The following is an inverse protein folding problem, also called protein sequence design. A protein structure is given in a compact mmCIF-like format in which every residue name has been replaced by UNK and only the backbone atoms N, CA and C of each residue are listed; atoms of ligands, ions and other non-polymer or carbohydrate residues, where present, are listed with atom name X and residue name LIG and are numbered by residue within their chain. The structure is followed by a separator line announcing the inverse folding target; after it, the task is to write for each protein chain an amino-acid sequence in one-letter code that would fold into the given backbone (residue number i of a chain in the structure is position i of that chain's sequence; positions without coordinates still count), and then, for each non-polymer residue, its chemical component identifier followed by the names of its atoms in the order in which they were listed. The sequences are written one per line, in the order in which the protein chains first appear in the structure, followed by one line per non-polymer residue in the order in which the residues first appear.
data_IF_850216933477
#
_entry.id   IF_850216933477
#
_cell.length_a   1.000
_cell.length_b   1.000
_cell.length_c   1.000
_cell.angle_alpha   90.00
_cell.angle_beta   90.00
_cell.angle_gamma   90.00
#
_symmetry.space_group_name_H-M   'P 1'
#
loop_
_entity.id
_entity.type
_entity.pdbx_description
1 polymer ?
#
# COMPACT_ATOMS: atom_id res chain seq x y z
N UNK A 1 -21.31 -0.98 7.05
CA UNK A 1 -20.27 -1.57 6.71
C UNK A 1 -19.98 -3.24 6.86
N UNK A 2 -19.74 -3.95 6.27
CA UNK A 2 -19.31 -5.20 6.15
C UNK A 2 -17.53 -5.40 6.44
N UNK A 3 -17.31 -6.72 7.30
CA UNK A 3 -16.23 -7.23 7.00
C UNK A 3 -15.32 -7.42 5.59
N UNK A 4 -16.49 -7.42 4.86
CA UNK A 4 -15.34 -7.38 3.21
C UNK A 4 -15.50 -5.85 2.66
N UNK A 5 -16.77 -5.11 3.01
CA UNK A 5 -16.40 -3.82 2.81
C UNK A 5 -15.33 -3.09 3.26
N UNK A 6 -14.87 -3.25 4.62
CA UNK A 6 -13.99 -2.80 5.51
C UNK A 6 -12.46 -3.29 4.58
N UNK A 7 -12.41 -4.33 4.49
CA UNK A 7 -11.54 -5.15 2.98
C UNK A 7 -11.28 -4.44 2.32
N UNK A 8 -12.45 -4.01 1.41
CA UNK A 8 -12.22 -3.49 -0.14
C UNK A 8 -11.86 -2.62 0.00
N UNK A 9 -12.47 -1.20 0.72
CA UNK A 9 -12.52 -0.28 1.10
C UNK A 9 -10.74 0.25 1.72
N UNK A 10 -9.97 -0.59 2.33
CA UNK A 10 -8.83 -0.85 2.53
C UNK A 10 -8.02 -1.01 1.61
N UNK A 11 -8.23 -2.00 0.66
CA UNK A 11 -7.59 -2.57 -0.28
C UNK A 11 -7.52 -1.14 -1.38
N UNK A 12 -8.48 -0.37 -1.76
CA UNK A 12 -8.52 0.50 -2.37
C UNK A 12 -7.68 1.68 -1.98
N UNK A 13 -8.40 1.79 -0.91
CA UNK A 13 -6.78 3.19 -0.16
C UNK A 13 -5.41 2.87 -0.11
N UNK A 14 -5.04 1.32 -0.13
CA UNK A 14 -3.63 0.72 -0.28
C UNK A 14 -3.35 1.27 -1.83
N UNK A 15 -4.11 1.07 -2.82
CA UNK A 15 -3.75 1.08 -3.85
C UNK A 15 -3.63 2.50 -4.65
N UNK A 16 -4.49 3.18 -3.59
CA UNK A 16 -3.98 4.85 -4.03
C UNK A 16 -3.03 5.37 -3.26
N UNK A 17 -2.88 5.10 -2.61
CA UNK A 17 -1.55 5.83 -1.78
C UNK A 17 -0.17 5.22 -2.32
N UNK A 18 -0.07 3.47 -3.21
CA UNK A 18 1.06 3.00 -3.78
C UNK A 18 0.96 4.33 -4.87
N UNK A 19 -0.02 4.31 -5.57
CA UNK A 19 0.07 5.11 -6.88
C UNK A 19 0.75 6.38 -6.10
N UNK A 20 0.04 7.17 -5.09
CA UNK A 20 0.93 8.27 -4.59
C UNK A 20 2.31 8.25 -4.31
N UNK A 21 2.68 7.45 -3.58
CA UNK A 21 4.20 7.04 -3.58
C UNK A 21 4.93 7.18 -4.88
N UNK A 22 4.32 6.35 -5.92
CA UNK A 22 5.21 6.36 -7.17
C UNK A 22 5.15 7.84 -7.41
N UNK A 23 4.11 8.57 -7.55
CA UNK A 23 4.37 10.11 -7.90
C UNK A 23 4.95 10.81 -7.46
N UNK A 24 5.26 10.53 -5.79
CA UNK A 24 6.13 11.39 -4.82
C UNK A 24 7.58 10.64 -5.27
N UNK A 25 7.96 9.55 -5.60
CA UNK A 25 9.12 9.43 -6.28
C UNK A 25 9.41 9.49 -7.36
N UNK A 26 8.63 10.09 -8.65
CA UNK A 26 8.92 10.75 -10.09
C UNK A 26 8.96 11.41 -9.73
N UNK A 27 8.80 12.47 -8.84
CA UNK A 27 8.94 13.93 -8.87
C UNK A 27 9.86 14.49 -7.87
N UNK A 28 10.71 13.25 -6.95
CA UNK A 28 11.83 13.65 -6.08
C UNK A 28 13.03 12.86 -7.46
N UNK A 29 12.87 12.58 -7.60
CA UNK A 29 13.20 12.17 -9.16
C UNK A 29 13.85 13.48 -10.22
N UNK A 30 12.87 13.46 -10.67
CA UNK A 30 12.83 15.25 -11.47
C UNK A 30 13.42 16.44 -10.24
N UNK A 31 13.10 16.20 -9.00
CA UNK A 31 14.17 17.34 -8.46
C UNK A 31 15.32 17.30 -7.97
N UNK A 32 15.93 15.88 -7.89
CA UNK A 32 16.77 15.76 -7.50
C UNK A 32 17.41 15.80 -6.37
N UNK A 33 16.46 16.74 -4.83
CA UNK A 33 16.01 16.90 -4.18
C UNK A 33 16.14 15.72 -2.70
N UNK A 34 17.11 15.49 -1.93
CA UNK A 34 17.27 14.49 -1.35
C UNK A 34 16.35 14.39 0.02
N UNK A 35 15.65 15.82 0.39
CA UNK A 35 14.50 15.69 0.76
C UNK A 35 13.56 15.38 1.00
N UNK A 36 13.37 15.22 -0.72
CA UNK A 36 11.70 15.10 -1.20
C UNK A 36 11.83 13.25 -1.71
N UNK A 37 13.16 12.94 -1.95
CA UNK A 37 13.40 11.51 -1.67
C UNK A 37 13.23 10.72 -0.55
N UNK A 38 13.68 11.36 0.80
CA UNK A 38 12.82 10.89 1.96
C UNK A 38 11.43 10.87 2.64
N UNK A 39 10.94 11.90 1.92
CA UNK A 39 9.34 12.34 1.95
C UNK A 39 8.45 11.10 0.88
N UNK A 40 9.23 10.63 -0.18
CA UNK A 40 8.72 9.61 -1.21
C UNK A 40 9.05 8.33 -0.13
N UNK A 41 9.79 7.93 0.70
CA UNK A 41 10.53 6.92 1.37
C UNK A 41 9.63 6.54 2.45
N UNK A 42 9.01 7.52 3.15
CA UNK A 42 8.06 7.19 3.89
C UNK A 42 6.49 6.93 3.86
N UNK A 43 6.09 8.21 2.25
CA UNK A 43 4.88 7.33 1.95
C UNK A 43 5.16 6.06 1.77
N UNK A 44 6.20 5.23 0.82
CA UNK A 44 6.35 3.92 0.79
C UNK A 44 5.77 3.23 1.92
N UNK A 45 6.56 3.36 3.12
CA UNK A 45 7.15 2.51 4.62
C UNK A 45 5.25 2.49 4.98
N UNK A 46 4.76 3.87 5.38
CA UNK A 46 3.40 3.56 5.47
C UNK A 46 2.39 2.54 4.74
N UNK A 47 2.72 2.96 3.13
CA UNK A 47 1.75 1.98 2.31
C UNK A 47 1.72 0.71 2.61
N UNK A 48 3.55 0.16 3.10
CA UNK A 48 3.66 -1.23 3.24
C UNK A 48 3.18 -1.88 4.41
N UNK A 49 3.16 -0.95 5.33
CA UNK A 49 2.61 -0.75 6.86
C UNK A 49 0.81 -1.48 6.72
N UNK A 50 0.28 -0.36 5.87
CA UNK A 50 -0.83 -0.82 5.07
C UNK A 50 -1.51 -1.98 5.14
N UNK A 51 -0.79 -2.96 4.22
CA UNK A 51 -0.80 -3.43 3.05
C UNK A 51 -0.69 -4.89 4.35
N UNK A 52 0.76 -4.81 4.94
CA UNK A 52 0.73 -5.54 6.05
C UNK A 52 -0.44 -6.25 6.57
N UNK A 53 -1.03 -4.94 7.25
CA UNK A 53 -2.30 -5.13 8.38
C UNK A 53 -3.28 -5.61 7.82
N UNK A 54 -3.67 -5.49 6.01
CA UNK A 54 -4.81 -5.61 5.54
C UNK A 54 -4.29 -7.23 5.29
N UNK A 55 -2.78 -7.80 5.08
CA UNK A 55 -2.65 -9.27 4.85
C UNK A 55 -2.59 -10.32 6.05
N UNK A 56 -2.15 -9.37 7.20
CA UNK A 56 -2.92 -10.02 8.31
C UNK A 56 -4.17 -10.50 8.77
N UNK A 57 -5.13 -9.32 8.32
CA UNK A 57 -6.75 -9.35 8.73
C UNK A 57 -7.81 -10.05 7.54
N UNK A 58 -7.05 -10.39 6.81
CA UNK A 58 -7.47 -11.75 5.76
C UNK A 58 -7.31 -12.84 6.14
N UNK A 59 -7.90 -14.11 6.13
CA UNK A 59 -8.07 -14.97 6.25
C UNK A 59 -7.04 -15.70 5.70
N UNK A 60 -5.51 -16.56 6.10
CA UNK A 60 -5.00 -17.39 5.18
C UNK A 60 -5.91 -18.04 4.26
N UNK A 61 -5.80 -17.61 3.03
CA UNK A 61 -6.32 -18.16 1.72
C UNK A 61 -5.84 -19.89 1.72
N UNK A 62 -6.78 -20.89 2.56
CA UNK A 62 -6.35 -22.29 1.92
C UNK A 62 -6.34 -21.93 0.77
N UNK A 63 -5.61 -21.77 -0.37
CA UNK A 63 -5.32 -22.50 -1.58
C UNK A 63 -5.15 -23.39 -1.30
N UNK A 64 -6.57 -24.42 -1.38
CA UNK A 64 -7.22 -25.65 -1.71
C UNK A 64 -6.82 -25.53 -2.92
N UNK A 65 -5.73 -26.41 -3.22
CA UNK A 65 -5.34 -27.70 -4.43
C UNK A 65 -5.71 -28.91 -3.42
N UNK A 66 -7.51 -28.81 -4.26
CA UNK A 66 -7.52 -30.10 -4.27
C UNK A 66 -6.87 -30.46 -5.21
N UNK A 67 -6.61 -32.08 -4.71
CA UNK A 67 -5.61 -33.09 -5.13
C UNK A 67 -6.84 -34.07 -6.35
#
# INVERSE_FOLDING_TARGET
MTRDQALQEAAEAAEAAKRLAASAERAAHHSGDPQRYAAAGAVWADTSRAYTALAAALPATDTGRED
#
